data_IF_817776982328
#
_entry.id   IF_817776982328
#
_cell.length_a   1.000
_cell.length_b   1.000
_cell.length_c   1.000
_cell.angle_alpha   90.00
_cell.angle_beta   90.00
_cell.angle_gamma   90.00
#
_symmetry.space_group_name_H-M   'P 1'
#
loop_
_entity.id
_entity.type
_entity.pdbx_description
1 polymer ?
#
# COMPACT_ATOMS: atom_id res chain seq x y z
N UNK A 1 -16.67 14.96 -8.96
CA UNK A 1 -17.22 13.91 -10.43
C UNK A 1 -17.00 12.45 -10.37
N UNK A 2 -18.07 11.67 -10.67
CA UNK A 2 -17.50 9.97 -10.38
C UNK A 2 -16.34 9.79 -11.38
N UNK A 3 -15.44 9.08 -10.48
CA UNK A 3 -14.15 8.82 -10.67
C UNK A 3 -13.80 6.78 -10.87
N UNK A 4 -12.92 6.76 -11.95
CA UNK A 4 -12.59 5.39 -12.26
C UNK A 4 -11.55 4.54 -12.08
N UNK A 5 -11.72 3.74 -11.09
CA UNK A 5 -10.27 3.15 -10.46
C UNK A 5 -10.15 1.93 -10.98
N UNK A 6 -9.00 1.48 -11.12
CA UNK A 6 -8.84 0.29 -12.15
C UNK A 6 -7.68 -0.30 -11.40
N UNK A 7 -7.82 -1.31 -10.84
CA UNK A 7 -7.03 -2.16 -10.39
C UNK A 7 -6.25 -3.16 -10.88
N UNK A 8 -5.19 -3.44 -10.78
CA UNK A 8 -3.83 -4.50 -11.12
C UNK A 8 -3.26 -5.28 -10.71
N UNK A 9 -3.65 -6.71 -10.38
CA UNK A 9 -2.62 -7.39 -9.35
C UNK A 9 -1.65 -8.11 -10.06
N UNK A 10 -0.97 -8.48 -9.09
CA UNK A 10 0.47 -9.46 -9.49
C UNK A 10 -0.72 -11.21 -9.51
N UNK A 11 0.23 -12.28 -8.94
CA UNK A 11 -0.10 -13.44 -9.70
C UNK A 11 -0.35 -14.65 -8.73
N UNK A 12 -0.02 -14.64 -7.54
CA UNK A 12 -0.23 -15.05 -6.39
C UNK A 12 -1.73 -15.39 -6.36
N UNK A 13 -2.49 -14.62 -6.50
CA UNK A 13 -4.17 -14.25 -6.23
C UNK A 13 -5.41 -15.51 -7.39
N UNK A 14 -5.50 -16.54 -7.16
CA UNK A 14 -6.49 -16.71 -8.13
C UNK A 14 -8.15 -16.10 -7.10
N UNK A 15 -8.14 -15.72 -6.56
CA UNK A 15 -9.59 -15.38 -6.63
C UNK A 15 -9.85 -14.30 -7.02
N UNK A 16 -11.07 -13.45 -7.89
CA UNK A 16 -10.97 -12.60 -8.52
C UNK A 16 -11.57 -11.24 -7.37
N UNK A 17 -11.89 -11.71 -6.21
CA UNK A 17 -12.32 -10.68 -5.12
C UNK A 17 -11.03 -10.07 -4.32
N UNK A 18 -9.87 -9.95 -4.86
CA UNK A 18 -8.47 -10.30 -4.26
C UNK A 18 -8.56 -8.38 -3.91
N UNK A 19 -8.87 -7.25 -4.22
CA UNK A 19 -9.22 -6.14 -3.73
C UNK A 19 -10.36 -5.79 -3.23
N UNK A 20 -11.83 -6.23 -3.10
CA UNK A 20 -12.92 -6.40 -2.58
C UNK A 20 -12.82 -5.69 -1.24
N UNK A 21 -12.08 -5.89 -0.43
CA UNK A 21 -11.49 -5.55 1.16
C UNK A 21 -10.81 -4.04 1.08
N UNK A 22 -9.98 -4.51 0.49
CA UNK A 22 -9.46 -3.17 0.32
C UNK A 22 -10.63 -1.60 -0.73
N UNK A 23 -11.20 -2.28 -1.78
CA UNK A 23 -12.01 -0.99 -2.14
C UNK A 23 -13.08 -0.49 -1.57
N UNK A 24 -13.31 -1.87 -0.26
CA UNK A 24 -14.27 -1.37 0.78
C UNK A 24 -14.23 -0.38 2.12
N UNK A 25 -12.57 -0.71 1.99
CA UNK A 25 -12.03 0.67 2.91
C UNK A 25 -11.77 1.63 2.42
N UNK A 26 -11.97 1.99 1.11
CA UNK A 26 -11.34 3.36 0.28
C UNK A 26 -13.10 4.05 0.32
N UNK A 27 -14.39 2.95 -0.19
CA UNK A 27 -15.54 3.37 -0.18
C UNK A 27 -15.68 3.82 1.09
N UNK A 28 -15.28 3.73 2.28
CA UNK A 28 -15.42 4.22 3.61
C UNK A 28 -14.80 4.90 3.49
N UNK A 29 -13.40 5.56 3.20
CA UNK A 29 -12.82 6.61 3.84
C UNK A 29 -13.48 7.94 2.51
N UNK A 30 -13.96 7.52 1.26
CA UNK A 30 -14.67 8.38 0.54
C UNK A 30 -15.51 9.06 1.71
N UNK A 31 -16.74 7.99 1.66
CA UNK A 31 -18.22 8.89 2.59
C UNK A 31 -17.35 9.41 3.92
N UNK A 32 -16.31 8.63 4.66
CA UNK A 32 -16.15 9.33 5.60
C UNK A 32 -15.80 11.11 5.43
N UNK A 33 -15.06 11.37 4.06
CA UNK A 33 -14.83 12.82 3.48
C UNK A 33 -15.99 13.52 2.76
N UNK A 34 -17.08 12.79 2.96
CA UNK A 34 -18.31 13.22 1.71
C UNK A 34 -18.35 13.43 0.29
N UNK A 35 -17.08 12.65 -0.08
CA UNK A 35 -17.06 12.27 -1.29
C UNK A 35 -17.92 11.18 -2.10
N UNK A 36 -18.16 11.49 -3.77
CA UNK A 36 -18.67 10.44 -4.16
C UNK A 36 -18.04 9.16 -4.31
N UNK A 37 -18.82 7.87 -4.50
CA UNK A 37 -18.16 6.72 -4.28
C UNK A 37 -17.55 6.53 -5.73
N UNK A 38 -16.34 6.44 -6.06
CA UNK A 38 -15.42 5.73 -7.50
C UNK A 38 -16.37 4.43 -8.03
N UNK A 39 -16.03 4.49 -9.40
CA UNK A 39 -16.71 2.62 -9.65
C UNK A 39 -15.34 2.31 -9.50
N UNK A 40 -15.20 1.33 -9.28
CA UNK A 40 -13.98 0.23 -9.14
C UNK A 40 -13.95 -0.74 -10.12
N UNK A 41 -13.01 -1.29 -10.79
CA UNK A 41 -13.08 -2.74 -11.55
C UNK A 41 -11.76 -3.37 -11.37
N UNK A 42 -11.88 -4.22 -10.56
CA UNK A 42 -10.75 -5.92 -10.46
C UNK A 42 -10.16 -6.50 -11.82
N UNK A 43 -9.11 -5.91 -12.74
CA UNK A 43 -8.48 -6.79 -13.48
C UNK A 43 -7.97 -8.01 -13.06
N UNK A 44 -8.62 -9.52 -13.41
CA UNK A 44 -8.28 -10.89 -12.94
C UNK A 44 -7.88 -11.29 -14.42
N UNK A 45 -6.74 -12.42 -14.45
CA UNK A 45 -6.50 -12.30 -15.49
C UNK A 45 -5.52 -14.34 -15.20
N UNK A 46 -5.64 -14.58 -13.84
CA UNK A 46 -5.13 -15.55 -13.09
C UNK A 46 -5.22 -16.98 -13.79
N UNK A 47 -5.66 -16.84 -14.91
CA UNK A 47 -6.53 -17.70 -16.03
C UNK A 47 -5.49 -18.02 -16.41
N UNK A 48 -4.48 -17.44 -17.36
CA UNK A 48 -3.18 -17.47 -18.01
C UNK A 48 -2.31 -17.79 -17.57
N UNK A 49 -1.64 -18.27 -16.24
CA UNK A 49 -1.08 -19.00 -15.17
C UNK A 49 -0.98 -20.65 -15.71
N UNK A 50 0.77 -20.78 -15.51
CA UNK A 50 0.75 -22.24 -15.86
C UNK A 50 0.90 -23.03 -14.35
N UNK A 51 1.07 -24.32 -14.26
CA UNK A 51 1.22 -24.87 -13.29
C UNK A 51 2.65 -25.19 -12.53
N UNK A 52 2.94 -24.26 -11.91
CA UNK A 52 4.21 -24.66 -11.01
C UNK A 52 4.67 -26.15 -10.53
N UNK A 53 3.54 -26.49 -9.73
CA UNK A 53 4.00 -27.19 -8.96
C UNK A 53 5.25 -28.51 -9.73
N UNK A 54 5.31 -28.42 -10.91
CA UNK A 54 6.29 -29.30 -11.30
C UNK A 54 7.51 -29.25 -11.22
N UNK A 55 7.77 -27.82 -11.19
CA UNK A 55 9.15 -27.39 -10.82
C UNK A 55 9.93 -27.70 -9.60
N UNK A 56 8.98 -27.59 -8.30
CA UNK A 56 9.38 -28.44 -7.13
C UNK A 56 9.20 -29.87 -6.82
N UNK A 57 8.65 -30.74 -7.92
CA UNK A 57 8.50 -32.17 -7.67
C UNK A 57 10.15 -32.67 -7.99
N UNK A 58 10.85 -32.00 -8.93
CA UNK A 58 12.19 -32.49 -9.65
C UNK A 58 13.04 -31.84 -8.44
N UNK A 59 12.94 -30.60 -7.78
CA UNK A 59 13.91 -30.45 -6.20
C UNK A 59 13.73 -31.37 -5.31
N UNK A 60 12.23 -31.90 -4.91
CA UNK A 60 12.23 -33.04 -4.08
C UNK A 60 12.55 -34.19 -4.28
N UNK A 61 12.85 -34.78 -5.42
CA UNK A 61 13.28 -36.13 -6.15
C UNK A 61 14.91 -35.70 -5.62
N UNK A 62 15.51 -34.59 -6.15
CA UNK A 62 16.75 -34.34 -5.77
C UNK A 62 17.26 -34.36 -4.16
N UNK A 63 16.39 -33.41 -3.61
CA UNK A 63 16.61 -33.53 -2.35
C UNK A 63 16.83 -35.04 -1.97
N UNK A 64 15.64 -35.49 -1.77
CA UNK A 64 15.81 -36.93 -1.88
C UNK A 64 16.82 -37.89 -1.67
N UNK A 65 17.24 -37.54 -3.26
CA UNK A 65 18.54 -38.12 -3.30
C UNK A 65 19.80 -37.59 -2.76
N UNK A 66 19.59 -36.34 -2.34
CA UNK A 66 20.45 -35.92 -1.63
C UNK A 66 21.27 -36.22 0.02
N UNK A 67 19.92 -36.09 0.30
CA UNK A 67 19.32 -36.98 1.73
C UNK A 67 19.89 -38.04 2.40
N UNK A 68 20.01 -39.23 1.12
CA UNK A 68 20.54 -40.84 1.15
C UNK A 68 21.99 -40.69 1.04
N UNK A 69 22.54 -39.61 0.79
CA UNK A 69 24.21 -39.38 -0.23
C UNK A 69 24.79 -38.92 1.42
N UNK A 70 24.49 -37.98 1.98
CA UNK A 70 24.84 -37.13 2.74
C UNK A 70 23.87 -37.46 4.55
N UNK A 71 24.53 -38.31 4.97
CA UNK A 71 24.46 -39.59 6.45
C UNK A 71 24.25 -38.27 7.91
N UNK A 72 24.37 -36.90 7.72
CA UNK A 72 24.76 -36.30 8.91
C UNK A 72 24.32 -35.02 9.07
N UNK A 73 23.91 -34.60 8.00
CA UNK A 73 22.95 -33.12 7.87
C UNK A 73 21.54 -33.15 8.51
N UNK A 74 21.40 -32.26 9.69
CA UNK A 74 19.74 -31.88 9.35
C UNK A 74 18.96 -31.67 8.19
N UNK A 75 18.06 -32.51 7.80
CA UNK A 75 17.49 -31.81 6.77
C UNK A 75 17.17 -30.42 6.47
N UNK A 76 16.97 -29.79 7.23
CA UNK A 76 17.33 -27.94 7.24
C UNK A 76 18.27 -27.67 6.60
N UNK A 77 19.39 -28.11 6.47
CA UNK A 77 20.70 -27.33 6.23
C UNK A 77 20.82 -26.89 4.60
N UNK A 78 20.51 -28.52 3.81
CA UNK A 78 20.89 -28.90 2.60
C UNK A 78 20.08 -27.35 2.13
N UNK A 79 18.80 -26.90 2.42
CA UNK A 79 18.41 -25.43 2.01
C UNK A 79 17.84 -24.71 2.69
N UNK A 80 18.68 -23.57 3.21
CA UNK A 80 18.09 -22.27 4.29
C UNK A 80 17.42 -21.81 3.31
N UNK A 81 16.10 -21.01 4.26
CA UNK A 81 15.00 -20.61 3.90
C UNK A 81 14.01 -21.19 2.61
N UNK A 82 14.08 -22.85 3.08
CA UNK A 82 13.33 -23.33 1.86
C UNK A 82 11.85 -22.73 2.23
N UNK A 83 10.77 -22.91 2.94
CA UNK A 83 9.76 -22.27 3.03
C UNK A 83 9.42 -20.79 1.85
N UNK A 84 10.39 -19.82 2.27
CA UNK A 84 10.41 -18.70 1.48
C UNK A 84 10.69 -18.98 0.09
N UNK A 85 11.61 -19.60 -0.21
CA UNK A 85 12.09 -19.91 -1.66
C UNK A 85 10.77 -20.71 -2.53
N UNK A 86 10.09 -21.66 -2.13
CA UNK A 86 9.00 -22.57 -2.37
C UNK A 86 7.80 -21.59 -2.21
N UNK A 87 7.40 -20.92 -1.47
CA UNK A 87 6.12 -20.03 -1.62
C UNK A 87 6.50 -18.61 -2.22
N UNK A 88 6.87 -17.66 -1.29
CA UNK A 88 6.58 -16.56 -2.15
C UNK A 88 7.52 -16.26 -3.43
N UNK A 89 8.78 -16.52 -2.98
CA UNK A 89 9.71 -16.64 -3.98
C UNK A 89 9.37 -17.42 -5.79
N UNK A 90 9.47 -18.56 -5.16
CA UNK A 90 9.15 -18.93 -6.45
C UNK A 90 7.72 -18.59 -7.33
N UNK A 91 6.68 -18.58 -6.18
CA UNK A 91 5.70 -18.15 -7.23
C UNK A 91 6.06 -16.92 -8.19
N UNK A 92 6.22 -15.97 -7.50
CA UNK A 92 6.53 -14.50 -8.01
C UNK A 92 7.51 -14.68 -9.43
N UNK A 93 8.63 -15.58 -8.86
CA UNK A 93 9.60 -15.41 -10.60
C UNK A 93 8.27 -16.21 -10.85
N UNK A 94 8.63 -17.13 -10.82
CA UNK A 94 7.58 -17.81 -11.94
C UNK A 94 6.30 -17.40 -13.00
N UNK A 95 5.78 -16.50 -12.04
CA UNK A 95 4.94 -15.97 -12.78
C UNK A 95 5.46 -14.47 -13.43
N UNK A 96 6.08 -13.93 -13.07
CA UNK A 96 6.75 -12.88 -14.16
C UNK A 96 7.31 -13.86 -15.24
N UNK A 97 7.96 -14.94 -15.42
CA UNK A 97 8.37 -15.87 -16.92
C UNK A 97 6.98 -16.17 -17.54
N UNK A 98 6.28 -16.34 -16.86
CA UNK A 98 4.62 -17.02 -17.13
C UNK A 98 4.73 -15.29 -17.79
N UNK A 99 4.73 -14.38 -17.63
CA UNK A 99 4.18 -13.39 -18.43
C UNK A 99 5.63 -12.75 -19.31
N UNK A 100 6.67 -12.97 -19.03
CA UNK A 100 7.79 -12.35 -19.97
C UNK A 100 7.48 -13.42 -21.11
N UNK A 101 6.74 -14.66 -21.22
CA UNK A 101 6.77 -15.13 -21.85
C UNK A 101 5.88 -14.68 -23.25
N UNK A 102 6.25 -14.53 -24.70
CA UNK A 102 5.46 -13.77 -25.84
C UNK A 102 4.01 -13.54 -25.84
N UNK A 103 3.52 -15.31 -25.80
CA UNK A 103 2.29 -15.58 -26.19
C UNK A 103 1.61 -15.58 -24.98
N UNK A 104 1.93 -16.04 -23.64
CA UNK A 104 1.00 -15.73 -22.74
C UNK A 104 0.78 -14.58 -21.99
N UNK A 105 2.16 -13.51 -21.62
CA UNK A 105 2.17 -12.20 -21.62
C UNK A 105 1.23 -11.26 -22.70
N UNK A 106 1.01 -11.67 -24.19
CA UNK A 106 -0.08 -11.33 -24.67
C UNK A 106 -1.31 -11.37 -24.45
N UNK A 107 -1.45 -12.65 -24.26
CA UNK A 107 -2.97 -13.17 -23.78
C UNK A 107 -3.21 -12.06 -22.32
N UNK A 108 -2.31 -11.90 -21.44
CA UNK A 108 -2.33 -11.37 -20.06
C UNK A 108 -3.11 -9.84 -20.83
N UNK A 109 -1.98 -9.25 -21.42
CA UNK A 109 -2.06 -8.05 -21.78
C UNK A 109 -3.90 -7.72 -22.40
N UNK A 110 -3.88 -8.90 -23.24
CA UNK A 110 -5.28 -8.92 -24.50
C UNK A 110 -6.51 -9.03 -22.64
N UNK A 111 -6.59 -9.23 -22.34
CA UNK A 111 -7.57 -9.89 -20.87
C UNK A 111 -7.61 -8.37 -20.05
N UNK A 112 -6.29 -7.75 -20.23
CA UNK A 112 -6.53 -6.58 -19.79
C UNK A 112 -7.27 -5.42 -20.30
N UNK A 113 -6.51 -5.34 -21.77
CA UNK A 113 -7.35 -4.68 -22.51
C UNK A 113 -8.78 -4.67 -23.00
N UNK A 114 -9.34 -5.96 -22.65
CA UNK A 114 -10.59 -5.98 -22.98
C UNK A 114 -11.31 -5.39 -21.46
N UNK A 115 -10.70 -6.02 -20.61
CA UNK A 115 -11.56 -5.79 -19.02
C UNK A 115 -11.36 -3.78 -19.04
N UNK A 116 -10.35 -3.38 -19.02
CA UNK A 116 -10.35 -2.12 -19.12
C UNK A 116 -11.37 -1.17 -19.93
N UNK A 117 -11.19 -1.40 -21.78
CA UNK A 117 -11.91 -1.37 -22.43
C UNK A 117 -13.39 -1.40 -21.99
N UNK A 118 -13.74 -2.62 -21.45
CA UNK A 118 -15.15 -2.96 -21.32
C UNK A 118 -16.03 -2.24 -19.85
N UNK A 119 -15.03 -1.49 -18.69
CA UNK A 119 -14.76 -0.96 -18.40
C UNK A 119 -15.00 0.87 -17.87
N UNK A 120 -14.68 1.31 -19.27
CA UNK A 120 -14.76 2.24 -19.06
C UNK A 120 -16.24 3.17 -20.50
N UNK A 121 -16.42 1.74 -21.41
CA UNK A 121 -17.55 1.94 -22.11
C UNK A 121 -19.14 1.88 -21.08
N UNK A 122 -19.12 0.86 -20.17
CA UNK A 122 -19.91 0.80 -19.04
C UNK A 122 -19.72 2.31 -18.68
N UNK A 123 -19.00 3.26 -18.56
CA UNK A 123 -19.24 4.41 -17.80
C UNK A 123 -18.77 5.53 -18.56
N UNK A 124 -19.54 6.30 -19.61
CA UNK A 124 -18.87 7.05 -20.41
C UNK A 124 -19.05 8.45 -20.22
N UNK A 125 -19.75 8.83 -19.04
CA UNK A 125 -19.84 10.07 -18.47
C UNK A 125 -18.37 10.29 -17.88
N UNK A 126 -17.60 9.49 -17.48
CA UNK A 126 -16.70 9.22 -16.22
C UNK A 126 -15.39 9.32 -17.24
N UNK A 127 -13.98 11.01 -17.26
CA UNK A 127 -13.18 10.07 -18.00
C UNK A 127 -11.95 10.28 -17.14
N UNK A 128 -12.24 10.64 -15.66
CA UNK A 128 -10.79 10.45 -14.85
C UNK A 128 -10.27 9.03 -14.24
N UNK A 129 -9.45 8.57 -15.03
CA UNK A 129 -8.79 6.90 -14.52
C UNK A 129 -7.86 7.07 -13.44
N UNK A 130 -8.03 6.41 -12.42
CA UNK A 130 -6.90 5.80 -11.49
C UNK A 130 -6.45 4.45 -11.39
N UNK A 131 -5.41 4.49 -11.64
CA UNK A 131 -4.84 3.02 -11.65
C UNK A 131 -4.22 2.71 -10.35
N UNK A 132 -4.77 1.20 -9.79
CA UNK A 132 -3.91 0.89 -8.40
C UNK A 132 -3.24 -0.72 -8.74
N UNK A 133 -2.21 -0.27 -8.77
CA UNK A 133 -1.23 -1.68 -9.49
C UNK A 133 -0.76 -2.27 -8.16
N UNK A 134 -0.43 -3.64 -7.88
CA UNK A 134 0.12 -4.29 -6.82
C UNK A 134 1.19 -5.47 -7.15
N UNK A 135 2.36 -5.72 -6.85
CA UNK A 135 2.93 -6.83 -6.87
C UNK A 135 3.28 -6.72 -8.41
N UNK A 136 3.52 -7.92 -8.80
CA UNK A 136 3.56 -7.95 -10.46
C UNK A 136 2.50 -7.46 -11.13
N UNK A 137 1.52 -6.82 -10.96
CA UNK A 137 0.64 -6.25 -11.82
C UNK A 137 1.43 -4.36 -11.70
N UNK A 138 1.93 -4.25 -10.52
CA UNK A 138 2.88 -3.03 -10.84
C UNK A 138 3.95 -2.87 -12.26
N UNK A 139 4.83 -4.34 -12.41
CA UNK A 139 5.75 -4.79 -13.61
C UNK A 139 4.85 -4.73 -14.86
N UNK A 140 3.71 -5.30 -15.12
CA UNK A 140 2.66 -5.38 -16.01
C UNK A 140 2.32 -4.10 -16.19
N UNK A 141 1.94 -3.00 -15.50
CA UNK A 141 1.68 -1.74 -16.10
C UNK A 141 2.85 -0.71 -16.35
N UNK A 142 3.93 -1.25 -15.43
CA UNK A 142 5.44 -0.67 -16.32
C UNK A 142 5.68 -1.12 -17.40
N UNK A 143 5.84 -2.16 -17.82
CA UNK A 143 6.17 -2.82 -19.18
C UNK A 143 4.34 -2.53 -20.09
N UNK A 144 3.45 -2.06 -20.21
CA UNK A 144 2.29 -1.60 -20.93
C UNK A 144 2.60 -0.51 -20.88
N UNK A 145 3.31 0.49 -20.23
CA UNK A 145 3.53 1.78 -20.31
C UNK A 145 4.26 2.32 -20.84
N UNK A 146 5.93 1.70 -20.55
CA UNK A 146 7.02 2.16 -20.85
C UNK A 146 7.86 1.39 -21.97
N UNK A 147 7.50 0.40 -22.06
CA UNK A 147 8.49 -0.64 -22.96
C UNK A 147 8.41 -0.21 -24.29
N UNK A 148 8.94 -0.46 -25.24
CA UNK A 148 9.23 -0.52 -26.80
C UNK A 148 9.02 -1.98 -27.47
N UNK A 149 8.78 -2.94 -26.96
CA UNK A 149 9.19 -4.58 -27.31
C UNK A 149 8.22 -4.99 -27.93
N UNK A 150 6.94 -4.26 -27.90
CA UNK A 150 5.55 -4.45 -28.47
C UNK A 150 5.20 -4.02 -29.88
N UNK A 151 5.02 -5.08 -30.94
CA UNK A 151 4.80 -5.37 -31.79
C UNK A 151 3.36 -4.78 -31.82
N UNK A 152 3.13 -3.95 -33.35
CA UNK A 152 2.18 -2.81 -33.66
C UNK A 152 1.04 -3.60 -33.56
N UNK A 153 0.73 -4.88 -33.35
CA UNK A 153 -0.47 -5.28 -32.96
C UNK A 153 -0.76 -6.28 -31.63
N UNK A 154 0.33 -5.49 -30.47
CA UNK A 154 0.16 -6.25 -28.79
C UNK A 154 -1.33 -4.96 -28.33
N UNK A 155 -1.66 -6.20 -27.24
CA UNK A 155 -2.84 -5.34 -26.72
C UNK A 155 -2.39 -4.57 -25.65
N UNK A 156 -0.61 -4.52 -25.86
CA UNK A 156 -0.66 -3.46 -24.94
C UNK A 156 -0.59 -2.02 -25.26
N UNK A 157 -0.71 -1.44 -26.94
CA UNK A 157 -0.85 -0.44 -27.67
C UNK A 157 -2.40 0.30 -27.66
N UNK A 158 -3.19 -0.96 -27.23
CA UNK A 158 -4.52 -0.54 -27.02
C UNK A 158 -4.85 0.02 -25.65
N UNK A 159 -4.05 -0.60 -24.90
CA UNK A 159 -4.18 -0.40 -23.53
C UNK A 159 -4.06 1.57 -23.42
N UNK A 160 -2.61 1.25 -24.24
CA UNK A 160 -2.35 3.10 -24.38
C UNK A 160 -3.31 3.95 -25.05
N UNK A 161 -3.37 3.58 -26.25
CA UNK A 161 -4.81 4.14 -27.30
C UNK A 161 -5.73 4.88 -26.10
N UNK A 162 -6.61 3.95 -25.24
CA UNK A 162 -7.60 4.50 -24.42
C UNK A 162 -6.98 5.64 -23.11
N UNK A 163 -5.56 5.60 -23.05
CA UNK A 163 -5.33 7.08 -22.29
C UNK A 163 -5.04 8.04 -22.60
N UNK A 164 -5.73 8.81 -22.73
CA UNK A 164 -5.44 10.50 -23.85
C UNK A 164 -4.08 10.55 -24.15
N UNK A 165 -3.32 10.55 -22.58
CA UNK A 165 -1.90 11.42 -22.00
C UNK A 165 -0.92 10.40 -23.02
N UNK A 166 -0.98 9.04 -23.34
CA UNK A 166 -0.49 8.34 -24.70
C UNK A 166 -0.72 8.34 -26.10
N UNK A 167 -1.79 8.41 -26.74
CA UNK A 167 -2.50 8.50 -27.72
C UNK A 167 -1.35 8.63 -28.52
N UNK A 168 -0.77 9.73 -28.63
CA UNK A 168 0.46 10.31 -29.62
C UNK A 168 1.47 9.37 -29.79
N UNK A 169 1.35 8.26 -28.92
CA UNK A 169 2.51 7.04 -28.68
C UNK A 169 2.32 6.45 -29.56
N UNK A 170 1.10 5.94 -29.83
CA UNK A 170 1.09 4.87 -30.67
C UNK A 170 0.31 5.27 -32.32
N UNK A 171 1.54 4.09 -33.00
CA UNK A 171 0.96 4.00 -34.52
C UNK A 171 -0.17 3.16 -35.29
N UNK A 172 -0.95 3.55 -34.16
CA UNK A 172 -2.29 2.63 -34.26
C UNK A 172 -3.47 3.49 -35.27
N UNK A 173 -3.98 2.54 -36.21
CA UNK A 173 -5.26 3.89 -37.01
C UNK A 173 -6.57 2.93 -36.50
N UNK A 174 -6.30 2.64 -34.86
CA UNK A 174 -7.89 2.99 -34.23
C UNK A 174 -8.09 3.49 -33.29
N UNK A 175 -8.80 4.44 -33.22
CA UNK A 175 -8.67 5.44 -32.14
C UNK A 175 -9.91 4.81 -31.25
N UNK A 176 -10.01 4.88 -29.93
CA UNK A 176 -11.25 4.19 -29.26
C UNK A 176 -11.93 5.46 -29.15
N UNK A 177 -13.57 5.23 -28.98
CA UNK A 177 -14.45 5.66 -29.08
C UNK A 177 -14.74 6.70 -27.90
N UNK A 178 -14.19 6.49 -27.02
CA UNK A 178 -13.70 7.21 -25.77
C UNK A 178 -12.27 6.61 -25.00
N UNK A 179 -11.46 8.06 -24.36
CA UNK A 179 -10.67 8.64 -23.96
C UNK A 179 -10.69 8.30 -22.52
N UNK A 180 -9.97 8.55 -21.58
CA UNK A 180 -9.58 8.49 -20.79
C UNK A 180 -8.82 9.68 -20.01
N UNK A 181 -8.43 10.23 -19.13
CA UNK A 181 -7.55 11.13 -18.54
C UNK A 181 -6.50 10.40 -17.24
N UNK A 182 -5.70 9.61 -17.60
CA UNK A 182 -4.96 9.45 -16.46
C UNK A 182 -4.18 9.89 -15.11
N UNK A 183 -5.21 10.11 -14.56
CA UNK A 183 -4.93 11.22 -12.99
C UNK A 183 -3.94 10.97 -12.07
N UNK A 184 -4.52 9.66 -11.83
CA UNK A 184 -2.96 8.68 -10.87
C UNK A 184 -2.75 7.42 -10.96
N UNK A 185 -1.69 7.22 -10.61
CA UNK A 185 -0.85 5.67 -10.46
C UNK A 185 -0.96 5.65 -9.11
N UNK A 186 -0.94 4.25 -8.36
CA UNK A 186 -0.56 4.33 -6.90
C UNK A 186 -0.56 2.63 -7.23
N UNK A 187 1.37 2.16 -6.58
CA UNK A 187 2.08 0.99 -6.66
C UNK A 187 1.87 0.27 -5.34
N UNK A 188 1.70 -0.68 -5.55
CA UNK A 188 1.79 -1.19 -3.61
C UNK A 188 2.64 -2.67 -4.19
N UNK A 189 3.78 -2.52 -2.98
CA UNK A 189 4.32 -3.73 -2.89
C UNK A 189 5.26 -3.98 -4.47
N UNK A 190 6.15 -2.98 -4.71
CA UNK A 190 6.57 -2.98 -6.04
C UNK A 190 7.97 -3.33 -6.68
N UNK A 191 7.90 -4.71 -7.16
CA UNK A 191 9.35 -5.02 -7.56
C UNK A 191 10.21 -4.27 -9.04
N UNK A 192 9.65 -3.33 -9.29
CA UNK A 192 10.09 -2.59 -10.43
C UNK A 192 11.49 -2.24 -10.59
N UNK A 193 11.68 -2.21 -9.49
CA UNK A 193 13.00 -1.70 -9.38
C UNK A 193 14.40 -2.80 -9.68
N UNK A 194 14.08 -4.16 -9.51
CA UNK A 194 15.05 -5.36 -9.80
C UNK A 194 14.01 -5.31 -11.06
N UNK A 195 12.79 -5.37 -11.82
CA UNK A 195 12.47 -5.93 -12.88
C UNK A 195 13.19 -5.37 -14.11
N UNK A 196 13.44 -4.00 -13.62
CA UNK A 196 12.99 -2.84 -14.76
C UNK A 196 14.62 -3.22 -15.41
N UNK A 197 15.68 -4.29 -14.31
CA UNK A 197 16.93 -4.53 -14.86
C UNK A 197 16.37 -4.97 -16.46
N UNK A 198 15.79 -5.97 -16.20
CA UNK A 198 15.13 -7.08 -17.22
C UNK A 198 14.44 -6.52 -18.37
N UNK A 199 13.88 -5.32 -18.08
CA UNK A 199 12.38 -4.72 -19.04
C UNK A 199 13.39 -3.34 -19.94
N UNK A 200 14.48 -2.87 -19.34
CA UNK A 200 15.27 -1.87 -20.16
C UNK A 200 14.38 -0.96 -20.39
N UNK A 201 13.55 -0.22 -19.26
CA UNK A 201 13.00 0.51 -19.78
C UNK A 201 13.52 1.72 -19.34
N UNK A 202 14.56 2.91 -20.41
CA UNK A 202 14.68 4.35 -19.59
C UNK A 202 14.23 4.89 -19.31
N UNK A 203 14.74 5.98 -18.52
CA UNK A 203 14.30 7.17 -17.99
C UNK A 203 13.80 8.29 -18.63
N UNK A 204 14.12 8.63 -19.85
CA UNK A 204 13.63 9.18 -20.90
C UNK A 204 12.14 8.99 -21.00
N UNK A 205 11.61 7.83 -21.32
CA UNK A 205 9.98 7.36 -21.42
C UNK A 205 9.12 7.84 -20.58
N UNK A 206 10.03 7.59 -19.44
CA UNK A 206 8.97 8.19 -18.10
C UNK A 206 8.98 9.28 -17.93
N UNK A 207 10.17 10.63 -18.38
CA UNK A 207 10.14 11.93 -18.68
C UNK A 207 9.67 11.99 -19.60
N UNK A 208 9.48 11.09 -21.10
CA UNK A 208 8.29 11.77 -21.84
C UNK A 208 7.13 11.59 -22.10
N UNK A 209 6.51 10.61 -20.93
CA UNK A 209 4.98 10.63 -20.29
C UNK A 209 4.86 11.31 -19.51
N UNK A 210 5.43 12.12 -18.69
CA UNK A 210 5.59 13.09 -18.05
C UNK A 210 4.99 14.27 -18.60
N UNK A 211 5.72 14.55 -19.93
CA UNK A 211 5.68 16.15 -20.53
C UNK A 211 4.53 16.13 -21.30
N UNK A 212 3.97 14.81 -21.37
CA UNK A 212 2.19 15.02 -22.10
C UNK A 212 1.58 15.56 -21.02
N UNK A 213 1.42 15.74 -19.48
CA UNK A 213 0.96 16.25 -18.64
C UNK A 213 1.26 17.75 -18.12
N UNK A 214 0.02 18.66 -17.76
CA UNK A 214 0.57 19.91 -17.84
C UNK A 214 0.71 20.20 -15.99
N UNK A 215 1.55 21.68 -15.72
CA UNK A 215 1.56 21.54 -14.37
C UNK A 215 0.34 21.93 -13.56
N UNK A 216 -0.69 22.57 -14.21
CA UNK A 216 -1.96 22.89 -13.78
C UNK A 216 -2.75 21.17 -13.43
N UNK A 217 -2.80 20.18 -13.65
CA UNK A 217 -2.86 18.93 -13.77
C UNK A 217 -1.84 17.33 -14.18
N UNK A 218 -1.25 17.58 -13.04
CA UNK A 218 0.30 16.87 -13.20
C UNK A 218 -0.51 15.41 -12.83
N UNK A 219 0.11 14.75 -13.05
CA UNK A 219 0.38 12.38 -13.00
C UNK A 219 0.73 12.46 -11.30
N UNK A 220 -0.21 12.23 -10.72
CA UNK A 220 -0.03 12.15 -9.34
C UNK A 220 0.62 10.83 -9.19
N UNK A 221 1.65 10.32 -8.64
CA UNK A 221 2.53 9.11 -8.68
C UNK A 221 2.59 8.48 -7.18
N UNK A 222 1.89 7.25 -6.58
CA UNK A 222 2.68 7.26 -5.38
C UNK A 222 2.68 5.54 -5.30
N UNK A 223 3.90 5.30 -4.94
CA UNK A 223 4.38 4.36 -4.71
C UNK A 223 4.06 3.69 -2.81
N UNK A 224 3.67 2.49 -2.55
CA UNK A 224 3.61 2.42 -1.11
C UNK A 224 4.37 0.87 -0.85
N UNK A 225 5.05 0.98 0.39
CA UNK A 225 6.48 0.56 1.02
C UNK A 225 6.24 0.03 1.61
N UNK A 226 5.42 -1.49 2.22
CA UNK A 226 5.69 -1.65 3.36
C UNK A 226 7.19 -2.69 3.95
N UNK A 227 7.53 -1.73 5.64
CA UNK A 227 8.81 -2.25 5.59
C UNK A 227 9.36 -3.42 5.52
N UNK A 228 8.73 -4.51 5.94
CA UNK A 228 9.48 -5.97 5.82
C UNK A 228 8.65 -6.24 4.61
N UNK A 229 8.13 -5.61 3.35
CA UNK A 229 7.81 -6.83 1.64
C UNK A 229 9.11 -6.34 1.40
N UNK A 230 9.53 -7.64 1.13
CA UNK A 230 10.99 -7.89 0.45
C UNK A 230 11.59 -7.50 -1.12
N UNK A 231 10.40 -7.55 -1.65
CA UNK A 231 10.56 -6.79 -3.24
C UNK A 231 10.14 -5.63 -3.57
N UNK A 232 9.65 -4.56 -1.92
CA UNK A 232 9.20 -3.53 -2.61
C UNK A 232 10.18 -2.51 -2.25
N UNK A 233 10.60 -1.57 -3.23
CA UNK A 233 11.26 -0.62 -2.71
C UNK A 233 11.58 0.63 -3.07
N UNK A 234 12.27 1.66 -2.53
CA UNK A 234 11.68 3.23 -3.28
C UNK A 234 12.24 3.32 -4.70
N UNK A 235 11.48 3.89 -5.78
CA UNK A 235 11.56 4.42 -7.01
C UNK A 235 12.10 5.77 -7.38
N UNK A 236 12.15 6.76 -6.45
CA UNK A 236 11.61 8.13 -7.01
C UNK A 236 13.25 8.25 -7.42
N UNK A 237 14.28 7.88 -6.82
CA UNK A 237 15.67 8.00 -6.96
C UNK A 237 16.03 7.45 -8.69
N UNK A 238 15.40 6.00 -9.38
CA UNK A 238 15.79 5.76 -10.15
C UNK A 238 14.74 5.84 -11.65
N UNK A 239 13.85 6.67 -10.89
CA UNK A 239 13.20 7.35 -12.17
C UNK A 239 13.88 8.43 -13.25
N UNK A 240 14.73 9.31 -12.47
CA UNK A 240 15.88 10.42 -13.01
C UNK A 240 14.37 11.76 -13.26
N UNK A 241 13.51 11.36 -12.45
CA UNK A 241 12.55 12.77 -12.87
C UNK A 241 13.23 13.94 -13.63
N UNK A 242 12.86 14.64 -14.59
CA UNK A 242 13.56 16.55 -14.39
C UNK A 242 12.64 17.06 -13.76
N UNK A 243 13.63 18.09 -13.29
CA UNK A 243 13.12 18.94 -12.54
C UNK A 243 11.80 19.98 -12.38
N UNK A 244 11.76 19.82 -14.02
CA UNK A 244 10.30 20.66 -14.14
C UNK A 244 9.20 19.68 -14.75
N UNK A 245 9.52 18.00 -13.96
CA UNK A 245 8.25 17.16 -14.85
C UNK A 245 7.37 17.47 -13.94
N UNK A 246 6.30 17.36 -14.70
CA UNK A 246 4.71 17.56 -14.51
C UNK A 246 4.18 15.52 -14.00
N UNK A 247 4.93 15.09 -13.38
CA UNK A 247 4.99 13.53 -12.46
C UNK A 247 5.32 13.79 -10.99
N UNK A 248 4.18 14.44 -10.50
CA UNK A 248 4.36 14.36 -8.85
C UNK A 248 4.36 12.53 -8.03
N UNK A 249 5.83 12.35 -8.53
CA UNK A 249 5.66 10.96 -7.60
C UNK A 249 6.69 11.23 -6.08
N UNK A 250 6.04 9.98 -5.17
CA UNK A 250 6.00 9.80 -3.87
C UNK A 250 6.20 8.10 -3.77
N UNK A 251 7.53 8.00 -2.94
CA UNK A 251 7.38 6.59 -1.86
C UNK A 251 6.87 6.83 -0.28
N UNK A 252 6.03 5.98 -0.25
CA UNK A 252 5.52 5.97 1.34
C UNK A 252 5.33 4.85 2.11
N UNK A 253 5.92 5.27 2.88
CA UNK A 253 6.29 4.17 4.04
C UNK A 253 5.20 3.13 4.82
N UNK A 254 4.75 1.71 5.13
CA UNK A 254 3.61 1.36 6.09
C UNK A 254 4.95 0.46 6.97
N UNK A 255 5.14 1.32 8.06
CA UNK A 255 5.96 0.79 9.27
C UNK A 255 5.71 -0.40 10.57
N UNK A 256 4.81 -0.48 10.43
CA UNK A 256 3.84 -1.29 11.02
C UNK A 256 4.03 -2.95 11.29
N UNK A 257 4.16 -3.41 12.03
CA UNK A 257 4.71 -5.21 11.91
C UNK A 257 3.31 -5.91 11.78
N UNK A 258 3.44 -6.48 10.87
CA UNK A 258 2.48 -6.89 10.21
C UNK A 258 2.25 -8.18 10.92
N UNK A 259 2.40 -9.07 11.68
CA UNK A 259 1.84 -10.40 12.63
C UNK A 259 2.62 -10.15 13.89
N UNK A 260 2.22 -10.80 14.63
CA UNK A 260 2.56 -11.27 16.24
C UNK A 260 3.85 -12.10 16.16
N UNK A 261 3.86 -12.91 15.10
CA UNK A 261 5.61 -13.64 14.71
C UNK A 261 6.23 -13.42 14.59
N UNK A 262 6.38 -12.07 13.54
CA UNK A 262 7.26 -11.24 13.08
C UNK A 262 7.78 -10.55 14.01
N UNK A 263 6.86 -9.92 15.45
CA UNK A 263 7.10 -8.96 16.45
C UNK A 263 8.15 -9.76 16.65
N UNK A 264 7.64 -10.83 17.87
CA UNK A 264 7.99 -12.12 18.71
C UNK A 264 9.79 -12.19 17.77
N UNK A 265 9.90 -12.78 16.84
CA UNK A 265 10.93 -13.54 15.98
C UNK A 265 12.12 -11.88 16.06
N UNK A 266 11.21 -10.88 15.89
CA UNK A 266 12.20 -9.41 15.65
C UNK A 266 13.19 -9.36 17.32
N UNK A 267 11.99 -9.29 18.42
CA UNK A 267 12.20 -9.18 19.95
C UNK A 267 13.14 -9.96 20.27
N UNK A 268 13.07 -11.38 19.61
CA UNK A 268 13.78 -12.42 20.24
C UNK A 268 15.27 -12.62 19.48
N UNK A 269 15.29 -11.65 18.52
CA UNK A 269 16.59 -11.56 17.81
C UNK A 269 16.88 -12.30 16.96
N UNK A 270 15.42 -12.80 16.27
CA UNK A 270 15.67 -13.28 15.31
C UNK A 270 15.90 -13.13 13.96
N UNK A 271 16.23 -12.29 13.51
CA UNK A 271 15.83 -11.10 12.47
C UNK A 271 15.68 -12.26 11.24
N UNK A 272 16.50 -12.71 10.69
CA UNK A 272 16.27 -14.04 9.47
C UNK A 272 14.62 -14.80 9.13
N UNK A 273 14.31 -15.35 10.97
CA UNK A 273 12.73 -15.73 10.69
C UNK A 273 11.82 -14.12 10.63
N UNK A 274 12.19 -13.43 11.59
CA UNK A 274 11.50 -12.22 10.84
C UNK A 274 11.09 -11.53 9.91
N UNK A 275 12.40 -11.80 9.15
CA UNK A 275 12.28 -11.73 7.74
C UNK A 275 11.04 -12.70 6.92
N UNK A 276 11.49 -13.63 6.91
CA UNK A 276 10.70 -14.65 6.36
C UNK A 276 8.97 -14.72 6.80
N UNK A 277 8.93 -14.18 8.32
CA UNK A 277 7.22 -15.09 8.29
C UNK A 277 6.67 -12.89 7.73
N UNK A 278 7.75 -12.19 8.09
CA UNK A 278 6.90 -10.69 7.46
C UNK A 278 6.90 -10.13 6.24
N UNK A 279 7.66 -10.77 5.44
CA UNK A 279 7.65 -10.56 4.13
C UNK A 279 6.46 -11.15 3.31
N UNK A 280 5.78 -11.99 3.49
CA UNK A 280 4.41 -12.51 2.71
C UNK A 280 3.43 -11.91 3.15
N UNK A 281 3.72 -11.82 4.69
CA UNK A 281 2.35 -11.47 4.92
C UNK A 281 2.29 -9.74 4.64
N UNK A 282 3.41 -9.21 4.86
CA UNK A 282 4.01 -7.96 4.45
C UNK A 282 2.89 -7.41 3.01
N UNK A 283 3.53 -8.22 2.09
CA UNK A 283 3.05 -8.32 0.84
C UNK A 283 1.69 -8.49 0.24
N UNK A 284 1.00 -9.20 0.98
CA UNK A 284 -0.48 -9.33 1.15
C UNK A 284 -1.05 -8.52 2.07
N UNK A 285 -0.47 -7.68 3.40
CA UNK A 285 -1.73 -7.08 3.87
C UNK A 285 -2.24 -5.76 3.76
N UNK A 286 -1.51 -5.26 2.48
CA UNK A 286 -2.02 -4.30 1.73
C UNK A 286 -3.37 -3.34 1.72
N UNK A 287 -4.07 -5.10 1.08
CA UNK A 287 -5.32 -5.40 0.76
C UNK A 287 -6.41 -4.84 2.07
N UNK A 288 -5.99 -5.23 3.18
CA UNK A 288 -6.45 -5.20 4.37
C UNK A 288 -6.06 -3.69 5.57
N UNK A 289 -5.29 -3.11 4.87
CA UNK A 289 -4.38 -2.07 5.59
C UNK A 289 -5.53 -0.48 5.41
N UNK A 290 -5.80 -0.24 6.70
CA UNK A 290 -6.54 1.16 6.43
C UNK A 290 -5.29 2.46 5.89
N UNK A 291 -4.64 2.08 6.22
CA UNK A 291 -3.66 3.35 6.03
C UNK A 291 -3.07 3.24 4.67
N UNK A 292 -3.34 2.02 4.16
CA UNK A 292 -2.77 2.15 2.55
C UNK A 292 -4.11 2.39 1.89
N UNK A 293 -5.55 2.34 2.39
CA UNK A 293 -7.07 2.88 1.81
C UNK A 293 -6.58 4.29 1.52
N UNK A 294 -6.23 5.25 2.99
CA UNK A 294 -6.21 6.40 3.19
C UNK A 294 -4.90 7.06 2.05
N UNK A 295 -4.51 6.33 1.82
CA UNK A 295 -2.99 6.96 1.06
C UNK A 295 -3.57 6.84 -0.38
N UNK A 296 -3.73 5.78 -0.54
CA UNK A 296 -4.66 5.65 -1.95
C UNK A 296 -6.10 6.66 -2.42
N UNK A 297 -6.43 6.71 -0.95
CA UNK A 297 -7.21 8.03 -1.59
C UNK A 297 -7.34 9.26 -1.45
N UNK A 298 -6.11 9.85 -0.66
CA UNK A 298 -5.13 10.96 -0.68
C UNK A 298 -4.94 11.36 -2.36
N UNK A 299 -4.13 10.16 -2.89
CA UNK A 299 -3.71 10.17 -4.06
C UNK A 299 -4.69 10.62 -5.62
N UNK A 300 -5.72 9.83 -5.15
CA UNK A 300 -7.15 9.47 -6.01
C UNK A 300 -7.17 11.18 -5.63
N UNK A 301 -7.82 11.85 -4.85
CA UNK A 301 -8.47 13.12 -4.60
C UNK A 301 -7.66 14.07 -4.75
N UNK A 302 -6.27 13.86 -4.98
CA UNK A 302 -5.36 15.13 -4.88
C UNK A 302 -5.31 15.67 -3.50
N UNK A 303 -5.43 14.70 -2.16
CA UNK A 303 -5.60 15.85 -1.21
C UNK A 303 -3.99 15.42 -0.18
N UNK A 304 -2.89 16.07 -0.04
CA UNK A 304 -1.54 15.35 0.78
C UNK A 304 -2.33 15.50 2.19
N UNK A 305 -2.06 14.10 2.65
CA UNK A 305 -2.24 13.94 3.87
C UNK A 305 -3.58 14.02 4.49
N UNK A 306 -4.70 12.74 4.35
CA UNK A 306 -6.11 12.98 4.70
C UNK A 306 -6.19 14.25 6.21
N UNK A 307 -6.49 15.69 6.33
CA UNK A 307 -7.12 16.56 7.41
C UNK A 307 -8.36 15.67 7.38
N UNK A 308 -7.85 14.79 8.54
CA UNK A 308 -8.54 14.23 9.51
C UNK A 308 -9.74 15.62 10.22
N UNK A 309 -10.91 15.67 9.54
CA UNK A 309 -11.45 16.91 9.85
C UNK A 309 -11.85 17.68 11.31
N UNK A 310 -11.32 16.43 12.01
CA UNK A 310 -11.31 16.36 13.83
C UNK A 310 -10.03 16.20 14.43
N UNK A 311 -9.12 16.76 14.49
CA UNK A 311 -8.01 16.23 14.87
C UNK A 311 -8.06 15.75 16.58
N UNK A 312 -8.62 15.98 17.04
CA UNK A 312 -9.11 15.45 18.50
C UNK A 312 -9.37 13.90 18.20
N UNK A 313 -10.13 13.55 17.73
CA UNK A 313 -10.73 12.18 17.20
C UNK A 313 -9.63 11.54 17.36
N UNK A 314 -8.38 12.18 15.80
CA UNK A 314 -7.40 11.08 15.48
C UNK A 314 -6.41 11.18 16.60
N UNK A 315 -6.29 11.65 17.90
CA UNK A 315 -5.42 11.94 19.07
C UNK A 315 -6.43 11.05 19.85
N UNK A 316 -7.69 10.84 20.00
CA UNK A 316 -7.59 9.40 20.62
C UNK A 316 -8.02 8.27 20.26
N UNK A 317 -7.98 8.29 18.86
CA UNK A 317 -7.54 6.92 18.30
C UNK A 317 -6.08 6.43 18.74
N UNK A 318 -5.69 7.39 18.30
CA UNK A 318 -3.88 6.85 18.40
C UNK A 318 -3.69 6.43 19.95
N UNK A 319 -4.16 7.31 20.75
CA UNK A 319 -3.89 7.01 22.24
C UNK A 319 -4.57 5.86 22.71
N UNK A 320 -5.85 5.62 22.42
CA UNK A 320 -6.50 4.27 23.14
C UNK A 320 -5.57 2.55 22.20
N UNK A 321 -5.05 2.94 21.01
CA UNK A 321 -4.38 1.64 20.84
C UNK A 321 -2.57 1.90 21.33
N UNK A 322 -2.67 2.21 22.21
CA UNK A 322 -0.99 1.96 23.09
C UNK A 322 -1.76 1.16 23.80
N UNK A 323 -0.47 0.19 24.07
CA UNK A 323 -0.54 -1.12 24.80
C UNK A 323 -0.72 -0.98 26.32
N UNK A 324 -1.30 -1.67 26.98
CA UNK A 324 -1.42 -1.33 28.38
C UNK A 324 -2.31 0.10 28.52
N UNK A 325 -2.88 0.71 27.95
CA UNK A 325 -3.99 1.52 27.76
C UNK A 325 -4.93 1.46 29.10
N UNK A 326 -5.45 1.87 29.58
CA UNK A 326 -6.42 1.37 30.41
C UNK A 326 -7.29 3.03 30.69
N UNK A 327 -8.40 2.97 29.69
CA UNK A 327 -9.74 4.13 29.98
C UNK A 327 -10.05 4.36 30.82
N UNK A 328 -9.81 5.30 31.58
CA UNK A 328 -10.61 5.70 32.98
C UNK A 328 -11.98 5.81 33.12
N UNK A 329 -12.39 5.31 31.80
CA UNK A 329 -13.86 5.00 32.15
C UNK A 329 -14.01 3.54 32.42
N UNK A 330 -13.08 3.08 31.92
CA UNK A 330 -13.18 1.68 32.92
C UNK A 330 -13.27 1.08 34.03
N UNK A 331 -11.79 1.97 34.72
CA UNK A 331 -11.56 1.46 36.49
C UNK A 331 -12.31 2.11 37.69
N UNK A 332 -13.28 3.18 36.51
CA UNK A 332 -13.77 3.84 37.50
C UNK A 332 -15.50 3.60 37.00
N UNK A 333 -16.69 2.94 37.73
CA UNK A 333 -17.97 3.09 37.31
C UNK A 333 -18.67 4.32 36.99
N UNK A 334 -18.17 5.31 36.89
CA UNK A 334 -18.48 6.97 36.31
C UNK A 334 -18.83 6.58 35.06
N UNK A 335 -20.10 5.93 34.27
CA UNK A 335 -20.76 6.82 33.36
C UNK A 335 -21.63 8.09 33.73
N UNK A 336 -21.22 9.06 33.90
CA UNK A 336 -22.65 10.58 33.83
C UNK A 336 -22.06 11.32 34.78
N UNK A 337 -21.38 12.10 34.53
CA UNK A 337 -21.14 13.88 35.32
C UNK A 337 -19.39 13.83 35.60
N UNK A 338 -18.60 13.92 35.02
CA UNK A 338 -17.01 14.09 35.38
C UNK A 338 -17.20 15.95 35.29
N UNK A 339 -17.80 16.74 34.94
CA UNK A 339 -17.95 18.48 35.03
C UNK A 339 -17.77 18.88 36.89
N UNK A 340 -17.21 18.00 37.52
CA UNK A 340 -16.89 18.45 39.42
C UNK A 340 -15.75 17.74 39.65
N UNK A 341 -14.76 16.77 39.12
CA UNK A 341 -13.52 16.25 39.81
C UNK A 341 -12.42 17.43 39.05
N UNK A 342 -11.87 18.31 40.27
CA UNK A 342 -10.56 18.61 40.27
C UNK A 342 -9.43 17.64 39.79
N UNK A 343 -9.43 17.34 38.74
CA UNK A 343 -8.20 16.59 38.43
C UNK A 343 -7.83 17.80 38.29
N UNK A 344 -6.15 17.16 39.03
CA UNK A 344 -5.05 17.72 39.18
C UNK A 344 -4.43 17.85 37.41
N UNK A 345 -4.96 18.71 36.52
CA UNK A 345 -4.47 19.23 35.10
C UNK A 345 -3.48 18.91 34.87
N UNK A 346 -2.13 17.83 34.45
CA UNK A 346 -0.86 17.68 34.35
C UNK A 346 -0.03 18.75 33.71
N UNK A 347 0.94 18.65 33.24
CA UNK A 347 1.81 19.63 32.69
C UNK A 347 1.16 19.46 31.28
N UNK A 348 0.79 20.76 30.39
CA UNK A 348 0.11 20.84 29.20
C UNK A 348 1.48 19.92 28.06
N UNK A 349 0.78 19.26 27.45
CA UNK A 349 1.73 18.07 26.62
C UNK A 349 2.13 19.19 25.32
N UNK A 350 0.45 19.58 24.55
CA UNK A 350 0.82 19.80 23.02
C UNK A 350 -0.78 20.18 23.10
N UNK A 351 -0.98 21.19 22.24
CA UNK A 351 -2.43 22.32 22.04
C UNK A 351 -2.24 21.56 20.35
N UNK A 352 -3.54 21.84 19.85
CA UNK A 352 -3.45 21.21 18.53
C UNK A 352 -4.25 22.89 17.63
N UNK A 353 -2.95 22.69 16.36
CA UNK A 353 -3.14 23.94 15.77
C UNK A 353 -4.67 24.08 15.43
N UNK A 354 -5.90 23.22 15.11
CA UNK A 354 -6.97 23.80 14.73
C UNK A 354 -7.87 23.81 15.91
N UNK A 355 -7.33 23.75 17.37
CA UNK A 355 -7.95 24.44 18.52
C UNK A 355 -9.27 23.34 18.47
N UNK A 356 -8.87 22.50 18.40
CA UNK A 356 -10.01 21.05 18.34
C UNK A 356 -9.80 20.36 19.64
N UNK A 357 -8.74 21.19 20.29
CA UNK A 357 -8.29 20.68 22.05
C UNK A 357 -7.23 20.44 22.30
N UNK A 358 -6.64 19.77 23.25
CA UNK A 358 -5.19 19.93 24.00
C UNK A 358 -5.02 18.60 24.33
N UNK A 359 -3.27 17.94 24.54
CA UNK A 359 -3.06 17.05 25.50
C UNK A 359 -2.27 17.43 26.75
N UNK A 360 -3.08 17.11 28.00
CA UNK A 360 -2.25 17.02 29.59
C UNK A 360 -1.15 15.78 29.80
N UNK A 361 -0.20 15.91 30.13
CA UNK A 361 0.50 15.11 30.59
C UNK A 361 0.72 14.47 31.78
N UNK A 362 0.41 13.85 33.39
CA UNK A 362 0.33 13.62 34.07
C UNK A 362 1.24 12.36 34.95
N UNK A 363 2.18 12.52 35.80
CA UNK A 363 3.07 11.22 36.17
C UNK A 363 2.64 11.62 38.15
N UNK A 364 1.82 10.31 38.10
CA UNK A 364 1.70 10.40 39.83
C UNK A 364 2.98 10.21 40.69
N UNK A 365 2.45 10.19 41.89
CA UNK A 365 3.96 9.88 42.99
C UNK A 365 4.46 8.44 42.88
N UNK A 366 3.44 7.48 41.78
CA UNK A 366 4.21 5.98 42.03
C UNK A 366 4.79 6.13 40.25
N UNK A 367 4.91 7.26 39.81
CA UNK A 367 5.93 6.76 38.49
C UNK A 367 4.94 6.46 36.93
N UNK A 368 3.51 6.28 37.39
CA UNK A 368 2.22 6.06 36.74
C UNK A 368 2.71 7.38 35.53
N UNK A 369 1.93 6.81 34.24
CA UNK A 369 1.94 8.13 32.93
C UNK A 369 0.13 8.13 33.11
N UNK A 370 -0.18 9.11 33.15
CA UNK A 370 -1.83 9.59 32.73
C UNK A 370 -1.50 10.52 31.65
N UNK A 371 -2.54 10.44 30.78
CA UNK A 371 -2.62 11.00 29.53
C UNK A 371 -4.66 11.67 29.39
N UNK A 372 -4.54 12.51 28.91
CA UNK A 372 -5.89 13.13 29.58
C UNK A 372 -5.66 13.76 27.81
N UNK A 373 -7.28 14.41 26.99
CA UNK A 373 -7.24 14.70 25.99
C UNK A 373 -8.94 15.58 25.94
N UNK A 374 -8.51 17.07 26.40
CA UNK A 374 -9.50 17.98 26.40
C UNK A 374 -10.12 18.82 24.97
N UNK A 375 -11.00 18.40 24.77
CA UNK A 375 -11.57 19.39 23.04
C UNK A 375 -11.41 21.19 23.62
N UNK A 376 -11.65 22.11 21.98
CA UNK A 376 -12.29 23.01 22.66
C UNK A 376 -12.65 23.85 23.68
N UNK A 377 -13.39 23.16 24.38
CA UNK A 377 -14.29 24.36 25.82
C UNK A 377 -14.23 23.27 26.58
N UNK A 378 -12.67 22.57 26.90
CA UNK A 378 -11.89 22.25 28.23
C UNK A 378 -12.92 21.13 28.74
N UNK A 379 -13.44 20.28 27.53
CA UNK A 379 -14.32 19.40 28.34
C UNK A 379 -13.19 17.75 27.93
N UNK A 380 -13.32 16.91 29.02
CA UNK A 380 -12.55 15.70 28.56
C UNK A 380 -13.57 14.49 27.65
N UNK A 381 -12.64 14.28 26.94
CA UNK A 381 -12.78 13.50 25.69
C UNK A 381 -12.13 12.08 25.95
N UNK A 382 -10.78 12.12 26.22
CA UNK A 382 -10.14 11.00 26.63
C UNK A 382 -9.41 11.32 27.44
N UNK A 383 -9.01 9.91 28.65
CA UNK A 383 -8.47 9.80 29.73
C UNK A 383 -7.65 8.00 29.93
N UNK A 384 -6.82 7.88 29.99
CA UNK A 384 -6.24 6.96 30.33
C UNK A 384 -4.62 6.92 31.26
N UNK A 385 -4.37 5.84 31.19
CA UNK A 385 -3.50 5.55 31.83
C UNK A 385 -2.60 3.95 31.71
N UNK A 386 -1.45 4.27 31.39
CA UNK A 386 -0.63 3.44 30.86
C UNK A 386 0.83 2.60 32.72
N UNK A 387 0.89 1.39 32.69
CA UNK A 387 1.65 0.54 33.66
C UNK A 387 3.39 0.84 33.47
N UNK A 388 3.71 0.80 34.18
CA UNK A 388 5.59 0.64 34.43
C UNK A 388 5.80 0.19 32.66
N UNK A 389 5.75 -0.76 32.43
CA UNK A 389 5.96 -1.97 31.31
C UNK A 389 5.66 -1.41 30.03
N UNK A 390 4.19 -0.39 29.62
CA UNK A 390 4.12 0.58 28.29
C UNK A 390 4.03 1.90 28.02
N UNK A 391 5.07 2.47 29.37
CA UNK A 391 5.28 4.09 29.58
C UNK A 391 6.14 4.36 28.59
N UNK A 392 7.28 3.52 27.70
CA UNK A 392 7.99 3.86 26.70
C UNK A 392 6.93 4.16 25.33
N UNK A 393 6.04 3.29 25.57
CA UNK A 393 5.01 2.99 24.44
C UNK A 393 4.26 4.00 24.18
N UNK A 394 3.77 4.99 25.59
CA UNK A 394 2.79 6.10 25.53
C UNK A 394 3.49 7.05 24.96
N UNK A 395 5.20 7.06 25.10
CA UNK A 395 5.81 8.43 25.22
C UNK A 395 6.46 8.34 23.81
N UNK A 396 6.69 7.46 22.83
CA UNK A 396 6.54 6.75 21.86
C UNK A 396 5.77 7.87 20.73
N UNK A 397 4.11 7.36 21.63
CA UNK A 397 2.74 7.38 20.48
C UNK A 397 2.80 9.06 20.71
N UNK A 398 2.91 9.62 21.64
CA UNK A 398 3.25 11.32 22.32
C UNK A 398 3.92 12.10 21.11
N UNK A 399 5.27 11.71 21.01
CA UNK A 399 6.05 12.50 19.88
C UNK A 399 5.42 12.30 18.47
N UNK A 400 5.03 10.60 17.79
CA UNK A 400 4.62 10.54 16.87
C UNK A 400 3.16 11.78 16.53
N UNK A 401 2.52 11.74 17.57
CA UNK A 401 0.93 12.73 17.44
C UNK A 401 1.48 14.13 17.53
N UNK A 402 2.83 14.53 17.99
CA UNK A 402 3.13 15.75 17.79
C UNK A 402 3.89 16.41 16.60
N UNK A 403 4.55 15.01 16.21
CA UNK A 403 5.08 15.21 14.87
C UNK A 403 3.88 15.19 13.67
N UNK A 404 2.88 14.49 13.66
CA UNK A 404 1.49 15.11 13.20
C UNK A 404 0.97 16.25 13.14
N UNK A 405 1.26 16.69 14.02
CA UNK A 405 0.43 18.21 14.36
C UNK A 405 1.81 19.24 13.94
N UNK A 406 3.25 19.29 13.72
CA UNK A 406 4.06 20.16 13.43
C UNK A 406 4.58 19.98 11.68
N UNK A 407 3.99 19.26 10.87
CA UNK A 407 3.77 18.96 9.62
C UNK A 407 2.44 19.13 8.97
N UNK A 408 1.45 20.37 9.79
CA UNK A 408 0.22 20.67 9.54
C UNK A 408 0.66 22.24 9.54
#
# INVERSE_FOLDING_TARGET
MIMLVFFIHGVATRDACYSSNLQQIIKTEFSQRGEKNPHFYASFWGSALTDMGKIWNGIDEDLAHAKKKYSKSDSEEFLKYRSFREGFFSQFMGDFFTYMNPDKGRKIRKTIAEQLYDFIEENPNNSELHIVAHSLGTVILWDILFSDRFSAKDPALSIRAMIRELENQTDTDVKPKHQVNLSSITLIGSPILFINTMLDVRPEKVNQFAHSYSSEQPLRWLNLIHASDLIAYPLKASLHLAENSCLKFTDEYLLDDVNLAEKTARTLGQTDLAMVLGSSDAHSNYWNCPETARLITNNILNQQKAIFPNLLKTVIYHLSQVNGMTPISQVMGIQRHYNNYNIQKGDLYLKFPDQSGKIYLFVNAINVHHVYVLDGDDELQFGGYVGWIDQEGLMKKLELIKGLMIDR
#
